data_IF_529104015831
#
_entry.id   IF_529104015831
#
_cell.length_a   1.000
_cell.length_b   1.000
_cell.length_c   1.000
_cell.angle_alpha   90.00
_cell.angle_beta   90.00
_cell.angle_gamma   90.00
#
_symmetry.space_group_name_H-M   'P 1'
#
loop_
_entity.id
_entity.type
_entity.pdbx_description
1 polymer ?
#
# COMPACT_ATOMS: atom_id res chain seq x y z
N UNK A 1 -13.87 -20.73 -34.65
CA UNK A 1 -14.29 -22.42 -34.63
C UNK A 1 -12.75 -23.05 -34.11
N UNK A 2 -13.53 -24.00 -33.76
CA UNK A 2 -12.32 -24.76 -33.19
C UNK A 2 -12.40 -26.27 -33.67
N UNK A 3 -10.78 -26.81 -34.34
CA UNK A 3 -10.96 -27.96 -34.85
C UNK A 3 -10.06 -28.81 -34.03
N UNK A 4 -11.14 -30.24 -33.90
CA UNK A 4 -10.98 -31.29 -32.76
C UNK A 4 -10.07 -32.45 -33.67
N UNK A 5 -8.76 -32.35 -33.36
CA UNK A 5 -8.36 -33.72 -33.98
C UNK A 5 -8.25 -34.82 -33.26
N UNK A 6 -8.59 -35.80 -33.55
CA UNK A 6 -8.84 -36.76 -32.41
C UNK A 6 -8.46 -38.20 -33.85
N UNK A 7 -7.12 -38.73 -33.23
CA UNK A 7 -6.49 -39.95 -33.44
C UNK A 7 -7.09 -41.02 -32.92
N UNK A 8 -7.57 -42.26 -33.61
CA UNK A 8 -7.68 -43.29 -33.61
C UNK A 8 -7.21 -43.67 -33.80
N UNK A 9 -6.67 -45.20 -32.79
CA UNK A 9 -6.09 -46.27 -32.84
C UNK A 9 -6.91 -47.27 -32.28
N UNK A 10 -6.94 -48.01 -33.26
CA UNK A 10 -8.07 -49.52 -32.77
C UNK A 10 -6.91 -50.61 -32.76
N UNK A 11 -6.59 -50.93 -30.94
CA UNK A 11 -6.12 -52.34 -31.19
C UNK A 11 -6.29 -52.50 -29.22
N UNK A 12 -6.95 -52.97 -29.11
CA UNK A 12 -7.89 -53.07 -27.90
C UNK A 12 -6.87 -52.91 -26.26
N UNK A 13 -8.02 -52.18 -25.48
CA UNK A 13 -7.54 -51.96 -23.79
C UNK A 13 -6.63 -51.01 -23.70
N UNK A 14 -7.03 -50.35 -23.81
CA UNK A 14 -6.33 -48.82 -22.86
C UNK A 14 -6.99 -47.76 -22.29
N UNK A 15 -6.61 -46.68 -21.26
CA UNK A 15 -7.18 -46.33 -20.47
C UNK A 15 -7.11 -44.75 -21.41
N UNK A 16 -8.34 -44.02 -21.78
CA UNK A 16 -8.28 -43.18 -22.74
C UNK A 16 -8.17 -41.71 -21.94
N UNK A 17 -6.83 -41.33 -21.59
CA UNK A 17 -6.73 -39.65 -20.78
C UNK A 17 -6.43 -39.23 -22.32
N UNK A 18 -7.53 -38.58 -22.23
CA UNK A 18 -7.25 -37.00 -22.90
C UNK A 18 -6.45 -36.01 -22.07
N UNK A 19 -5.28 -35.62 -23.11
CA UNK A 19 -4.53 -35.09 -22.55
C UNK A 19 -4.95 -33.86 -23.58
N UNK A 20 -5.48 -32.73 -22.77
CA UNK A 20 -5.74 -31.50 -23.31
C UNK A 20 -4.23 -31.13 -23.38
N UNK A 21 -3.87 -31.12 -25.18
CA UNK A 21 -2.68 -30.45 -24.62
C UNK A 21 -2.97 -28.66 -25.34
N UNK A 22 -2.69 -28.33 -24.60
CA UNK A 22 -2.69 -26.57 -25.08
C UNK A 22 -1.89 -26.28 -26.46
N UNK A 23 -2.30 -25.35 -27.15
CA UNK A 23 -2.16 -25.58 -28.53
C UNK A 23 -0.59 -24.65 -28.71
N UNK A 24 0.34 -25.06 -29.39
CA UNK A 24 1.05 -24.47 -29.28
C UNK A 24 1.49 -22.61 -29.47
N UNK A 25 2.11 -22.00 -28.32
CA UNK A 25 1.43 -20.42 -28.63
C UNK A 25 2.80 -20.24 -29.91
N UNK A 26 1.66 -19.44 -30.23
CA UNK A 26 2.42 -19.02 -31.88
C UNK A 26 3.52 -18.03 -31.31
N UNK A 27 4.12 -17.69 -32.73
CA UNK A 27 5.69 -17.04 -32.37
C UNK A 27 5.86 -15.46 -32.15
N UNK A 28 6.40 -15.18 -31.20
CA UNK A 28 7.21 -13.49 -30.69
C UNK A 28 5.73 -12.65 -30.24
N UNK A 29 5.56 -12.96 -29.16
CA UNK A 29 5.12 -12.07 -27.98
C UNK A 29 6.38 -11.03 -28.66
N UNK A 30 6.12 -9.51 -28.89
CA UNK A 30 6.93 -8.61 -29.19
C UNK A 30 6.67 -7.75 -27.33
N UNK A 31 7.53 -8.25 -26.71
CA UNK A 31 8.10 -8.11 -25.34
C UNK A 31 8.39 -6.66 -25.55
N UNK A 32 8.85 -5.49 -26.28
CA UNK A 32 8.58 -4.10 -26.32
C UNK A 32 7.90 -3.15 -26.12
N UNK A 33 6.67 -3.80 -26.91
CA UNK A 33 5.26 -3.21 -26.30
C UNK A 33 4.66 -3.37 -25.08
N UNK A 34 5.35 -4.14 -24.39
CA UNK A 34 4.81 -4.66 -22.86
C UNK A 34 5.07 -3.68 -21.98
N UNK A 35 4.10 -3.44 -21.03
CA UNK A 35 4.26 -2.74 -19.67
C UNK A 35 5.45 -3.50 -18.93
N UNK A 36 6.01 -4.75 -19.14
CA UNK A 36 7.28 -5.45 -18.66
C UNK A 36 8.52 -4.67 -19.02
N UNK A 37 8.43 -4.28 -20.31
CA UNK A 37 9.17 -3.69 -20.81
C UNK A 37 9.14 -2.16 -20.61
N UNK A 38 8.11 -1.44 -21.25
CA UNK A 38 8.29 0.18 -20.36
C UNK A 38 8.75 0.11 -19.18
N UNK A 39 7.89 -0.60 -17.96
CA UNK A 39 8.03 -0.25 -16.56
C UNK A 39 9.15 -0.96 -15.97
N UNK A 40 9.96 -2.37 -16.49
CA UNK A 40 10.83 -3.18 -15.69
C UNK A 40 11.76 -3.32 -16.56
N UNK A 41 12.25 -2.54 -17.49
CA UNK A 41 13.36 -2.80 -18.81
C UNK A 41 13.27 -4.44 -19.29
N UNK A 42 12.24 -4.87 -18.94
CA UNK A 42 12.28 -6.47 -19.74
C UNK A 42 11.31 -6.59 -21.11
N UNK A 43 12.70 -5.77 -22.26
CA UNK A 43 12.47 -5.97 -23.22
C UNK A 43 12.65 -6.92 -24.99
N UNK A 44 13.22 -8.52 -23.92
CA UNK A 44 13.88 -9.02 -25.16
C UNK A 44 13.43 -10.14 -24.86
N UNK A 45 12.76 -10.88 -26.04
CA UNK A 45 12.35 -12.07 -25.49
C UNK A 45 13.29 -13.29 -25.27
N UNK A 46 13.28 -13.82 -24.79
CA UNK A 46 13.98 -15.52 -23.71
C UNK A 46 12.76 -16.78 -24.00
N UNK A 47 12.64 -17.04 -25.17
CA UNK A 47 11.42 -18.16 -24.91
C UNK A 47 9.96 -17.89 -25.01
N UNK A 48 9.46 -17.89 -23.56
CA UNK A 48 8.18 -17.71 -23.44
C UNK A 48 8.26 -16.14 -22.16
N UNK A 49 9.20 -16.01 -22.53
CA UNK A 49 9.34 -14.64 -21.01
C UNK A 49 10.16 -13.63 -21.80
N UNK A 50 9.40 -12.54 -21.23
CA UNK A 50 10.31 -10.98 -21.16
C UNK A 50 11.08 -10.71 -20.56
N UNK A 51 12.72 -10.62 -20.91
CA UNK A 51 13.46 -10.28 -19.97
C UNK A 51 14.39 -9.43 -20.24
N UNK A 52 15.11 -8.28 -19.40
CA UNK A 52 15.83 -7.49 -19.84
C UNK A 52 17.06 -8.11 -20.41
N UNK A 53 17.84 -8.17 -21.42
CA UNK A 53 18.87 -8.52 -21.66
C UNK A 53 20.41 -7.38 -21.86
N UNK A 54 20.03 -6.16 -21.62
CA UNK A 54 21.21 -5.01 -21.85
C UNK A 54 21.29 -3.76 -21.06
N UNK A 55 21.56 -3.04 -20.12
CA UNK A 55 21.99 -1.55 -19.59
C UNK A 55 20.66 -0.80 -20.53
N UNK A 56 20.77 -1.12 -21.54
CA UNK A 56 19.52 -0.10 -21.97
C UNK A 56 18.43 -0.66 -22.18
N UNK A 57 18.16 -1.78 -21.88
CA UNK A 57 16.84 -2.51 -21.57
C UNK A 57 16.17 -1.43 -20.26
N UNK A 58 17.38 -1.83 -19.40
CA UNK A 58 17.19 -1.08 -17.62
C UNK A 58 17.12 0.40 -17.57
N UNK A 59 18.05 0.96 -18.34
CA UNK A 59 18.53 2.27 -18.69
C UNK A 59 17.04 2.91 -19.25
N UNK A 60 16.20 2.53 -19.86
CA UNK A 60 14.70 3.08 -20.89
C UNK A 60 13.78 2.84 -19.91
N UNK A 61 13.60 1.99 -18.91
CA UNK A 61 12.63 1.33 -18.00
C UNK A 61 12.06 2.63 -17.27
N UNK A 62 10.92 2.64 -16.95
CA UNK A 62 10.47 3.64 -16.04
C UNK A 62 10.61 3.55 -14.50
N UNK A 63 10.94 2.26 -14.41
CA UNK A 63 11.65 1.88 -12.89
C UNK A 63 13.11 2.54 -12.55
N UNK A 64 14.15 2.75 -13.60
CA UNK A 64 15.32 3.34 -13.74
C UNK A 64 15.08 4.68 -13.11
N UNK A 65 13.85 5.50 -13.94
CA UNK A 65 13.49 6.64 -13.51
C UNK A 65 13.33 6.70 -12.12
N UNK A 66 11.97 6.33 -11.56
CA UNK A 66 11.50 6.44 -10.51
C UNK A 66 12.26 5.77 -9.15
N UNK A 67 13.05 5.15 -8.97
CA UNK A 67 13.52 3.73 -8.55
C UNK A 67 14.66 3.68 -8.71
N UNK A 68 15.96 4.04 -9.70
CA UNK A 68 16.99 3.93 -10.03
C UNK A 68 17.36 2.74 -10.33
N UNK A 69 16.52 1.76 -11.06
CA UNK A 69 16.87 0.53 -11.07
C UNK A 69 17.41 0.29 -12.08
N UNK A 70 18.60 1.14 -12.55
CA UNK A 70 19.33 0.86 -14.52
C UNK A 70 20.25 0.27 -14.55
N UNK A 71 20.37 -0.85 -13.47
CA UNK A 71 21.64 -1.97 -14.00
C UNK A 71 20.94 -2.97 -13.99
N UNK A 72 21.37 -3.71 -15.10
CA UNK A 72 21.06 -5.38 -15.47
C UNK A 72 21.92 -6.16 -14.77
N UNK A 73 21.29 -7.22 -13.63
CA UNK A 73 21.59 -7.99 -13.29
C UNK A 73 21.15 -9.30 -13.36
N UNK A 74 21.90 -10.12 -14.42
CA UNK A 74 21.07 -11.61 -14.58
C UNK A 74 19.95 -11.37 -15.64
N UNK A 75 18.77 -11.07 -15.29
CA UNK A 75 18.03 -11.24 -16.26
C UNK A 75 16.88 -9.66 -16.20
N UNK A 76 17.19 -9.40 -14.50
CA UNK A 76 16.59 -8.49 -14.17
C UNK A 76 17.17 -6.78 -14.00
N UNK A 77 16.51 -6.10 -14.11
CA UNK A 77 16.86 -3.87 -13.96
C UNK A 77 16.80 -4.05 -11.94
N UNK A 78 17.75 -4.13 -11.31
CA UNK A 78 18.00 -3.30 -10.08
C UNK A 78 19.03 -2.18 -10.00
N UNK A 79 18.59 -1.71 -8.50
CA UNK A 79 19.60 -0.60 -8.37
C UNK A 79 20.56 -0.97 -7.66
N UNK A 80 22.02 -1.14 -7.93
CA UNK A 80 23.02 -1.57 -7.05
C UNK A 80 23.65 -1.19 -6.30
N UNK A 81 23.27 -0.11 -5.56
CA UNK A 81 24.74 0.80 -4.67
C UNK A 81 23.11 1.43 -3.89
N UNK A 82 21.67 1.35 -3.98
CA UNK A 82 21.07 2.50 -3.03
C UNK A 82 20.47 1.50 -1.44
N UNK A 83 21.72 1.69 -0.72
CA UNK A 83 21.03 1.37 0.59
C UNK A 83 19.62 2.13 1.15
N UNK A 84 19.21 3.04 1.01
CA UNK A 84 18.20 3.62 0.93
C UNK A 84 17.19 2.53 0.22
N UNK A 85 17.56 2.76 -0.93
CA UNK A 85 15.94 1.43 -1.76
C UNK A 85 15.74 0.48 -0.79
N UNK A 86 16.88 -0.16 -0.49
CA UNK A 86 16.76 -1.14 0.37
C UNK A 86 15.58 -1.26 2.12
N UNK A 87 16.54 -0.28 2.64
CA UNK A 87 15.52 0.41 3.74
C UNK A 87 13.55 0.99 3.33
N UNK A 88 13.72 1.12 2.15
CA UNK A 88 12.13 1.52 2.25
C UNK A 88 11.27 0.24 1.78
N UNK A 89 12.32 -0.92 1.82
CA UNK A 89 11.24 -2.42 1.03
C UNK A 89 10.94 -3.05 2.53
N UNK A 90 9.26 -3.58 2.08
CA UNK A 90 9.08 -4.26 2.82
C UNK A 90 10.05 -5.36 3.46
N UNK A 91 10.97 -5.46 3.02
CA UNK A 91 11.79 -6.98 3.56
C UNK A 91 12.80 -6.04 4.37
N UNK A 92 13.27 -5.02 4.16
CA UNK A 92 13.46 -4.42 5.34
C UNK A 92 12.84 -4.01 6.53
N UNK A 93 12.29 -3.95 6.71
CA UNK A 93 11.00 -3.97 7.65
C UNK A 93 10.92 -5.11 8.50
N UNK A 94 10.24 -6.32 7.40
CA UNK A 94 9.80 -7.71 8.18
C UNK A 94 11.31 -8.42 8.67
N UNK A 95 12.13 -8.42 8.09
CA UNK A 95 13.18 -9.16 8.00
C UNK A 95 14.73 -8.97 8.56
N UNK A 96 15.09 -7.37 8.72
CA UNK A 96 15.81 -6.71 8.44
C UNK A 96 17.30 -6.89 7.42
N UNK A 97 16.27 -7.40 6.12
CA UNK A 97 17.11 -6.99 4.87
C UNK A 97 17.15 -5.25 4.45
N UNK A 98 18.08 -4.60 5.64
CA UNK A 98 18.30 -3.07 5.13
C UNK A 98 19.16 -2.72 4.17
N UNK A 99 20.28 -3.25 4.16
CA UNK A 99 21.54 -2.74 3.20
C UNK A 99 21.62 -3.46 1.91
N UNK A 100 22.13 -3.06 0.82
CA UNK A 100 22.31 -3.25 -0.38
C UNK A 100 23.41 -4.12 -0.51
N UNK A 101 23.87 -5.07 -0.60
CA UNK A 101 25.19 -5.97 -1.23
C UNK A 101 25.17 -6.57 -2.22
N UNK A 102 25.77 -6.31 -3.25
CA UNK A 102 25.74 -6.88 -4.91
C UNK A 102 24.49 -6.53 -5.46
N UNK A 103 23.32 -6.01 -4.85
CA UNK A 103 22.46 -5.91 -5.65
C UNK A 103 21.45 -6.60 -5.04
N UNK A 104 21.61 -7.35 -3.70
CA UNK A 104 20.51 -8.01 -3.17
C UNK A 104 20.34 -6.97 -1.72
N UNK A 105 19.13 -7.16 -1.53
CA UNK A 105 19.22 -6.58 -0.03
C UNK A 105 19.20 -7.26 0.96
N UNK A 106 20.00 -7.33 2.20
CA UNK A 106 20.64 -8.08 2.88
C UNK A 106 20.35 -7.37 4.29
N UNK A 107 20.61 -8.46 5.43
CA UNK A 107 20.94 -7.95 6.93
C UNK A 107 22.25 -7.74 6.98
N UNK A 108 23.19 -6.74 6.90
CA UNK A 108 24.53 -7.38 6.61
C UNK A 108 24.63 -6.42 8.09
N UNK A 109 23.99 -6.03 9.02
CA UNK A 109 24.61 -5.12 10.36
C UNK A 109 23.39 -5.88 11.48
N UNK A 110 23.94 -6.12 12.55
CA UNK A 110 22.40 -5.90 13.98
C UNK A 110 21.75 -4.93 13.41
N UNK A 111 22.04 -3.29 13.44
CA UNK A 111 20.99 -2.47 13.04
C UNK A 111 19.86 -3.05 12.43
N UNK A 112 20.28 -3.48 11.02
CA UNK A 112 19.29 -3.85 10.02
C UNK A 112 18.77 -4.66 10.79
N UNK A 113 18.84 -5.76 11.53
CA UNK A 113 17.95 -6.52 11.97
C UNK A 113 17.10 -5.96 13.09
N UNK A 114 17.57 -5.44 13.94
CA UNK A 114 17.38 -4.84 15.87
C UNK A 114 15.73 -4.06 14.90
N UNK A 115 15.61 -3.34 13.83
CA UNK A 115 14.63 -2.66 13.14
C UNK A 115 13.34 -3.18 12.92
N UNK A 116 14.11 -4.57 12.83
CA UNK A 116 12.69 -5.58 12.27
C UNK A 116 11.62 -5.96 12.71
N UNK A 117 10.41 -6.72 12.48
CA UNK A 117 9.77 -7.39 12.80
C UNK A 117 10.01 -8.80 13.53
N UNK A 118 10.99 -9.21 12.50
CA UNK A 118 11.74 -10.66 12.75
C UNK A 118 12.19 -10.40 14.31
N UNK A 119 13.04 -9.14 14.59
CA UNK A 119 13.45 -9.30 15.98
C UNK A 119 12.61 -8.84 17.12
N UNK A 120 11.87 -8.16 16.48
CA UNK A 120 10.92 -8.12 17.69
C UNK A 120 9.59 -9.17 18.06
N UNK A 121 9.33 -9.99 17.05
CA UNK A 121 8.34 -11.24 17.32
C UNK A 121 9.19 -12.31 17.48
N UNK A 122 10.40 -12.25 16.73
CA UNK A 122 11.22 -13.77 16.93
C UNK A 122 12.48 -13.86 17.94
N UNK A 123 13.02 -12.88 17.89
CA UNK A 123 14.13 -12.58 18.97
C UNK A 123 15.23 -12.43 17.87
N UNK A 124 15.34 -12.87 16.98
CA UNK A 124 16.09 -12.75 15.44
C UNK A 124 17.12 -11.22 15.45
N UNK A 125 17.82 -10.78 16.03
CA UNK A 125 18.38 -10.02 15.88
C UNK A 125 19.68 -9.63 15.45
N UNK A 126 20.12 -11.11 15.82
CA UNK A 126 21.78 -10.98 15.02
C UNK A 126 22.02 -10.71 13.55
N UNK A 127 23.09 -10.13 12.53
CA UNK A 127 22.98 -10.22 11.30
C UNK A 127 24.18 -11.27 11.43
N UNK A 128 23.91 -12.80 10.18
CA UNK A 128 24.70 -13.69 9.83
C UNK A 128 24.30 -13.97 8.33
N UNK A 129 25.16 -14.61 7.97
CA UNK A 129 25.30 -14.40 6.25
C UNK A 129 24.25 -13.64 5.59
N UNK A 130 23.96 -12.81 6.04
CA UNK A 130 23.15 -11.71 5.08
C UNK A 130 21.54 -12.02 5.65
N UNK A 131 21.23 -12.81 6.54
CA UNK A 131 20.12 -12.94 7.08
C UNK A 131 19.74 -12.94 8.70
N UNK A 132 18.90 -12.20 9.50
CA UNK A 132 18.93 -12.20 10.71
C UNK A 132 18.34 -13.74 11.26
N UNK A 133 19.15 -14.04 12.47
CA UNK A 133 19.48 -15.25 13.06
C UNK A 133 19.72 -14.98 14.18
N UNK A 134 19.06 -16.07 15.41
CA UNK A 134 18.48 -16.05 16.76
C UNK A 134 19.87 -15.24 17.38
N UNK A 135 20.02 -14.25 18.23
CA UNK A 135 21.22 -13.98 18.86
C UNK A 135 21.14 -12.60 19.43
N UNK A 136 20.74 -11.84 20.41
CA UNK A 136 21.08 -10.61 21.28
C UNK A 136 19.37 -9.72 20.93
N UNK A 137 19.33 -8.73 22.20
CA UNK A 137 18.78 -7.98 21.79
C UNK A 137 19.34 -6.44 21.58
N UNK A 138 18.35 -5.32 20.86
CA UNK A 138 19.15 -4.97 20.72
C UNK A 138 20.24 -3.16 21.19
N UNK A 139 20.49 -3.74 22.29
CA UNK A 139 20.75 -3.21 23.29
C UNK A 139 21.86 -3.42 24.16
N UNK A 140 23.40 -3.15 23.75
CA UNK A 140 24.53 -3.52 24.41
C UNK A 140 24.62 -2.12 24.67
N UNK A 141 24.25 -1.16 24.12
CA UNK A 141 24.38 0.41 24.23
C UNK A 141 23.17 1.03 25.01
N UNK A 142 23.99 1.83 26.46
CA UNK A 142 23.25 2.20 27.22
C UNK A 142 22.10 3.35 26.67
N UNK A 143 21.05 2.48 26.57
CA UNK A 143 19.71 3.87 26.64
C UNK A 143 19.26 3.52 28.09
N UNK A 144 18.95 4.63 28.91
CA UNK A 144 18.10 5.31 29.82
C UNK A 144 16.58 4.69 29.11
N UNK A 145 16.02 3.84 30.01
CA UNK A 145 14.51 3.43 30.02
C UNK A 145 13.87 4.22 30.39
N UNK A 146 12.96 5.40 29.89
CA UNK A 146 12.08 5.89 30.54
C UNK A 146 11.25 4.56 31.51
N UNK A 147 10.95 5.21 32.92
CA UNK A 147 9.96 4.55 33.93
C UNK A 147 8.83 3.72 33.34
N UNK A 148 8.49 2.41 33.76
CA UNK A 148 6.87 2.06 33.43
C UNK A 148 6.39 2.17 34.66
N UNK A 149 5.01 3.26 34.01
CA UNK A 149 4.69 3.98 35.31
C UNK A 149 3.65 3.06 36.39
N UNK A 150 3.39 1.67 35.94
CA UNK A 150 2.36 0.92 37.06
C UNK A 150 2.75 -0.47 36.60
N UNK A 151 3.78 -1.37 36.49
CA UNK A 151 3.91 -2.57 36.35
C UNK A 151 5.31 -3.01 37.10
N UNK A 152 5.01 -4.65 37.15
CA UNK A 152 5.80 -5.00 37.98
C UNK A 152 7.21 -5.89 36.97
N UNK A 153 7.99 -4.98 37.07
CA UNK A 153 9.36 -5.52 36.45
C UNK A 153 9.57 -6.48 37.51
N UNK A 154 9.77 -8.23 36.45
CA UNK A 154 10.48 -9.44 37.30
C UNK A 154 11.83 -9.68 36.78
N UNK A 155 12.64 -9.41 37.46
CA UNK A 155 13.80 -10.01 37.19
C UNK A 155 13.88 -11.79 37.09
N UNK A 156 13.76 -11.65 36.05
CA UNK A 156 13.92 -13.32 35.21
C UNK A 156 15.61 -13.51 34.99
N UNK A 157 15.52 -14.88 36.01
CA UNK A 157 17.58 -14.91 35.93
C UNK A 157 17.39 -15.81 34.63
N UNK A 158 18.43 -15.25 33.95
CA UNK A 158 19.25 -15.69 32.83
C UNK A 158 20.39 -15.15 33.14
N UNK A 159 21.18 -15.62 33.98
CA UNK A 159 22.71 -15.51 33.47
C UNK A 159 23.25 -13.48 33.59
N UNK A 160 24.90 -14.03 33.59
CA UNK A 160 25.35 -12.37 34.35
C UNK A 160 24.92 -11.35 33.77
N UNK A 161 23.77 -11.06 33.93
CA UNK A 161 22.96 -9.33 33.12
C UNK A 161 22.06 -10.15 33.74
N UNK A 162 21.44 -9.11 34.56
CA UNK A 162 20.31 -8.51 35.32
C UNK A 162 19.62 -7.43 34.03
N UNK A 163 18.45 -8.73 33.18
CA UNK A 163 17.75 -7.71 32.16
C UNK A 163 16.77 -7.83 33.23
N UNK A 164 15.75 -6.32 33.38
CA UNK A 164 14.48 -6.32 33.69
C UNK A 164 13.64 -6.34 32.51
N UNK A 165 13.07 -7.36 31.96
CA UNK A 165 12.14 -7.73 30.55
C UNK A 165 10.65 -7.34 31.29
N UNK A 166 9.87 -6.57 30.44
CA UNK A 166 8.77 -6.71 30.55
C UNK A 166 8.15 -7.65 30.01
N UNK A 167 7.85 -9.14 29.80
CA UNK A 167 7.73 -10.30 29.51
C UNK A 167 6.29 -10.35 30.33
N UNK A 168 5.50 -10.65 29.60
CA UNK A 168 3.96 -10.92 30.08
C UNK A 168 3.31 -10.14 28.70
N UNK A 169 1.93 -10.89 28.90
CA UNK A 169 0.66 -10.47 28.27
C UNK A 169 -0.34 -9.36 28.50
N UNK A 170 0.74 -8.49 29.22
CA UNK A 170 0.39 -6.84 29.89
C UNK A 170 0.77 -6.12 29.07
N UNK A 171 1.94 -6.20 27.79
CA UNK A 171 1.73 -5.08 27.05
C UNK A 171 1.17 -4.91 26.28
N UNK A 172 0.32 -6.00 25.65
CA UNK A 172 -0.91 -5.86 24.16
C UNK A 172 -1.89 -5.86 25.00
N UNK A 173 -2.19 -5.12 26.72
CA UNK A 173 -3.77 -5.09 27.02
C UNK A 173 -3.40 -3.31 26.76
N UNK A 174 -4.87 -2.97 26.64
CA UNK A 174 -5.23 -1.18 26.13
C UNK A 174 -4.65 -0.86 27.51
N UNK A 175 -3.76 0.37 27.84
CA UNK A 175 -3.53 1.37 28.53
C UNK A 175 -3.67 3.02 27.64
N UNK A 176 -3.61 3.61 28.66
CA UNK A 176 -3.64 5.46 28.05
C UNK A 176 -2.60 5.47 27.44
N UNK A 177 -1.08 4.89 27.42
CA UNK A 177 -0.03 5.15 26.68
C UNK A 177 -0.07 4.13 25.46
N UNK A 178 -0.25 2.94 26.01
CA UNK A 178 -0.20 1.95 24.89
C UNK A 178 -1.52 2.43 23.61
N UNK A 179 -2.61 3.08 23.55
CA UNK A 179 -3.44 3.60 22.99
C UNK A 179 -3.06 4.65 21.91
N UNK A 180 -2.28 5.70 22.53
CA UNK A 180 -1.88 6.69 21.86
C UNK A 180 -0.97 6.12 20.75
N UNK A 181 0.20 5.17 21.03
CA UNK A 181 0.90 4.34 20.14
C UNK A 181 0.62 3.70 19.40
N UNK A 182 -0.56 2.66 19.29
CA UNK A 182 -1.35 2.19 18.39
C UNK A 182 -1.64 2.53 17.16
N UNK A 183 -1.44 1.57 16.53
CA UNK A 183 -2.12 1.61 14.79
C UNK A 183 -3.27 1.91 14.73
N UNK A 184 -4.21 1.74 15.53
CA UNK A 184 -5.50 2.33 15.39
C UNK A 184 -5.81 3.80 16.25
N UNK A 185 -5.02 3.97 16.46
CA UNK A 185 -4.81 5.34 17.21
C UNK A 185 -5.00 6.45 15.97
N UNK A 186 -3.29 6.11 14.91
CA UNK A 186 -3.04 6.71 13.89
C UNK A 186 -3.67 6.47 13.27
N UNK A 187 -4.61 5.47 12.83
CA UNK A 187 -5.48 6.03 11.64
C UNK A 187 -6.81 5.65 11.76
N UNK A 188 -7.24 5.75 12.93
CA UNK A 188 -8.62 5.52 13.26
C UNK A 188 -9.27 6.57 14.30
N UNK A 189 -8.15 7.37 15.00
CA UNK A 189 -7.97 8.07 16.27
C UNK A 189 -8.90 7.42 17.51
N UNK A 190 -9.14 5.86 17.58
CA UNK A 190 -8.96 5.29 19.06
C UNK A 190 -7.80 5.46 20.25
N UNK A 191 -7.50 6.66 20.07
CA UNK A 191 -6.41 7.25 21.30
C UNK A 191 -6.92 7.10 22.30
N UNK A 192 -8.02 7.15 23.16
CA UNK A 192 -8.14 7.20 25.11
C UNK A 192 -8.69 5.74 25.47
N UNK A 193 -8.27 5.55 26.59
CA UNK A 193 -8.26 4.15 26.69
C UNK A 193 -9.48 4.36 27.84
N UNK A 194 -10.74 3.45 27.28
CA UNK A 194 -12.02 2.83 28.59
C UNK A 194 -11.89 1.92 29.30
N UNK A 195 -11.78 1.81 30.44
CA UNK A 195 -11.52 1.42 31.45
C UNK A 195 -12.80 0.37 32.08
N UNK A 196 -13.45 0.66 30.89
CA UNK A 196 -15.05 0.21 31.54
C UNK A 196 -15.02 -1.01 30.52
N UNK A 197 -14.74 -1.02 29.48
CA UNK A 197 -13.88 -2.09 28.07
C UNK A 197 -13.42 -2.55 28.42
N UNK A 198 -11.73 -1.88 29.09
CA UNK A 198 -10.41 -2.29 28.98
C UNK A 198 -10.07 -2.75 27.41
N UNK A 199 -10.44 -1.24 26.65
CA UNK A 199 -9.93 -1.50 25.23
C UNK A 199 -9.96 0.20 24.99
N UNK A 200 -8.96 0.32 23.55
CA UNK A 200 -8.99 1.60 23.05
C UNK A 200 -10.03 2.19 21.79
N UNK A 201 -10.58 3.54 22.39
CA UNK A 201 -11.33 4.31 21.76
C UNK A 201 -11.30 5.71 21.19
N UNK A 202 -12.36 6.09 20.83
CA UNK A 202 -12.28 7.76 20.23
C UNK A 202 -12.58 8.20 21.41
N UNK A 203 -12.09 8.80 22.51
CA UNK A 203 -12.26 10.13 23.61
C UNK A 203 -12.65 11.42 23.22
N UNK A 204 -11.48 12.26 22.45
CA UNK A 204 -11.72 12.88 22.07
C UNK A 204 -12.23 13.38 20.65
N UNK A 205 -12.43 14.94 20.39
CA UNK A 205 -11.49 15.62 18.58
C UNK A 205 -10.25 15.53 18.45
N UNK A 206 -9.44 15.47 19.74
CA UNK A 206 -8.14 15.49 19.49
C UNK A 206 -7.52 14.31 18.60
N UNK A 207 -7.83 13.41 19.25
CA UNK A 207 -8.10 11.91 18.84
C UNK A 207 -8.54 11.63 17.33
N UNK A 208 -9.08 12.17 16.92
CA UNK A 208 -9.74 12.13 15.84
C UNK A 208 -8.58 13.03 14.76
N UNK A 209 -8.15 14.24 15.13
CA UNK A 209 -7.67 15.44 14.35
C UNK A 209 -5.55 15.06 14.10
N UNK A 210 -5.41 13.55 14.88
CA UNK A 210 -4.62 13.24 14.74
C UNK A 210 -4.37 12.18 14.16
N UNK A 211 -5.54 11.40 13.33
CA UNK A 211 -5.42 10.29 12.81
C UNK A 211 -5.46 10.64 11.40
N UNK A 212 -4.81 9.52 10.87
CA UNK A 212 -5.14 9.64 8.85
C UNK A 212 -6.75 9.94 8.76
N UNK A 213 -7.78 9.51 9.36
CA UNK A 213 -9.03 9.77 8.86
C UNK A 213 -9.25 11.51 8.40
N UNK A 214 -8.72 11.88 9.43
CA UNK A 214 -8.61 13.83 9.61
C UNK A 214 -7.89 13.74 8.08
N UNK A 215 -6.69 13.88 7.87
CA UNK A 215 -6.11 14.31 6.85
C UNK A 215 -6.25 13.89 5.96
N UNK A 216 -6.93 12.37 5.69
CA UNK A 216 -6.86 11.62 4.11
C UNK A 216 -8.82 12.07 3.91
N UNK A 217 -9.96 11.93 4.80
CA UNK A 217 -11.11 12.25 4.55
C UNK A 217 -11.89 13.18 4.83
N UNK A 218 -11.12 14.30 5.97
CA UNK A 218 -11.62 15.35 6.87
C UNK A 218 -12.47 14.76 7.66
N UNK A 219 -12.68 13.55 8.12
CA UNK A 219 -13.00 13.46 9.21
C UNK A 219 -12.31 13.55 10.45
N UNK A 220 -12.63 14.74 11.16
CA UNK A 220 -11.87 15.69 12.37
C UNK A 220 -12.74 15.77 14.05
N UNK A 221 -13.57 15.31 13.62
CA UNK A 221 -14.54 15.19 15.22
C UNK A 221 -15.23 14.09 15.39
N UNK A 222 -14.77 14.05 17.02
CA UNK A 222 -15.64 12.92 17.66
C UNK A 222 -16.71 12.75 18.10
N UNK A 223 -17.92 11.60 17.35
CA UNK A 223 -19.41 11.88 17.61
C UNK A 223 -19.44 10.51 18.49
N UNK A 224 -20.36 10.87 19.67
CA UNK A 224 -20.83 9.38 20.19
C UNK A 224 -22.16 9.26 20.09
N UNK A 225 -22.47 8.17 19.56
CA UNK A 225 -23.74 7.79 19.71
C UNK A 225 -23.78 6.56 20.53
N UNK A 226 -25.15 6.50 21.66
CA UNK A 226 -24.89 5.44 22.45
C UNK A 226 -23.44 4.80 23.01
N UNK A 227 -23.42 3.77 22.27
CA UNK A 227 -21.99 2.83 22.68
C UNK A 227 -21.02 2.84 21.49
N UNK A 228 -21.54 3.82 20.60
CA UNK A 228 -20.18 3.84 19.17
C UNK A 228 -19.76 5.22 19.20
N UNK A 229 -18.66 5.17 19.22
CA UNK A 229 -17.50 6.28 18.60
C UNK A 229 -17.17 6.11 17.15
N UNK A 230 -17.18 7.78 16.74
CA UNK A 230 -16.45 7.33 15.43
C UNK A 230 -16.23 9.08 15.38
N UNK A 231 -14.98 9.04 14.31
CA UNK A 231 -15.02 10.11 13.43
C UNK A 231 -14.99 10.29 12.62
N UNK A 232 -16.09 11.93 12.33
CA UNK A 232 -17.21 12.49 11.88
C UNK A 232 -16.71 13.66 11.07
N UNK A 233 -17.45 13.94 10.01
CA UNK A 233 -16.94 15.76 9.54
C UNK A 233 -18.12 16.38 10.00
N UNK A 234 -17.59 17.53 10.70
CA UNK A 234 -18.51 19.01 10.94
C UNK A 234 -18.25 19.81 10.33
N UNK A 235 -17.12 20.66 9.52
CA UNK A 235 -17.12 21.56 8.65
C UNK A 235 -16.19 21.70 7.26
N UNK A 236 -16.82 22.65 6.30
CA UNK A 236 -16.36 22.28 5.22
C UNK A 236 -14.60 22.50 5.31
N UNK A 237 -13.94 23.18 6.11
CA UNK A 237 -12.64 23.62 6.29
C UNK A 237 -11.76 22.14 6.13
N UNK A 238 -12.16 21.10 6.95
CA UNK A 238 -11.67 20.04 6.98
C UNK A 238 -11.53 19.29 5.78
N UNK A 239 -13.04 19.27 5.16
CA UNK A 239 -13.08 18.61 3.93
C UNK A 239 -11.86 19.43 2.86
N UNK A 240 -11.94 20.73 2.58
CA UNK A 240 -11.06 21.40 1.78
C UNK A 240 -9.62 21.27 2.73
N UNK A 241 -8.86 20.70 3.47
CA UNK A 241 -7.96 20.86 4.04
C UNK A 241 -7.19 19.40 3.53
N UNK A 242 -8.13 18.10 3.40
CA UNK A 242 -7.96 16.65 3.25
C UNK A 242 -7.54 16.07 2.44
N UNK A 243 -7.01 15.33 1.56
CA UNK A 243 -6.40 14.76 0.93
C UNK A 243 -7.00 14.69 -0.24
N UNK A 244 -8.34 13.76 0.03
CA UNK A 244 -9.41 13.53 -0.82
C UNK A 244 -9.95 15.09 -1.34
N UNK A 245 -10.20 16.07 -1.10
CA UNK A 245 -9.80 17.70 -1.83
C UNK A 245 -9.58 17.43 -2.85
N UNK A 246 -8.31 17.46 -2.97
CA UNK A 246 -7.38 17.24 -3.59
C UNK A 246 -7.37 16.32 -4.77
N UNK A 247 -7.00 14.92 -4.45
CA UNK A 247 -7.35 13.93 -5.44
C UNK A 247 -8.57 13.80 -5.80
N UNK A 248 -9.42 14.11 -5.50
CA UNK A 248 -11.52 13.24 -6.05
C UNK A 248 -12.06 14.88 -6.23
N UNK A 249 -11.79 15.87 -5.44
CA UNK A 249 -12.62 16.96 -5.74
C UNK A 249 -13.80 17.10 -4.29
N UNK A 250 -13.34 16.15 -3.46
CA UNK A 250 -14.08 16.23 -1.82
C UNK A 250 -14.00 17.27 -1.02
N UNK A 251 -14.44 18.43 -1.46
CA UNK A 251 -14.10 19.60 -0.66
C UNK A 251 -15.30 20.17 0.26
N UNK A 252 -16.32 19.41 0.15
CA UNK A 252 -17.43 19.83 1.42
C UNK A 252 -18.01 18.89 1.88
N UNK A 253 -18.87 19.48 2.93
CA UNK A 253 -19.61 18.27 3.25
C UNK A 253 -21.20 18.13 2.72
N UNK A 254 -21.63 17.33 2.57
CA UNK A 254 -22.29 16.74 2.11
C UNK A 254 -23.08 15.56 3.21
N UNK A 255 -24.67 15.38 3.30
CA UNK A 255 -25.26 14.55 3.49
C UNK A 255 -26.28 13.50 3.15
N UNK A 256 -25.43 12.53 3.73
CA UNK A 256 -25.88 11.05 2.30
C UNK A 256 -27.16 10.71 2.48
N UNK A 257 -28.04 10.01 2.27
CA UNK A 257 -29.29 9.29 1.88
C UNK A 257 -29.55 8.94 3.46
N UNK A 258 -28.47 8.41 4.26
CA UNK A 258 -28.24 7.92 5.40
C UNK A 258 -27.88 8.92 6.80
N UNK A 259 -28.35 10.00 6.28
CA UNK A 259 -27.79 10.84 7.44
C UNK A 259 -26.17 10.89 7.79
N UNK A 260 -25.52 10.68 7.08
CA UNK A 260 -23.73 10.47 7.79
C UNK A 260 -23.39 11.96 6.38
N UNK A 261 -22.41 12.40 7.44
CA UNK A 261 -21.90 13.84 7.04
C UNK A 261 -20.20 13.45 6.18
N UNK A 262 -20.47 13.41 4.81
CA UNK A 262 -19.36 12.88 4.07
C UNK A 262 -18.74 14.40 3.10
N UNK A 263 -17.56 14.40 2.97
CA UNK A 263 -16.61 15.59 2.14
C UNK A 263 -17.39 14.51 0.57
N UNK A 264 -17.78 15.71 -0.26
CA UNK A 264 -17.86 15.02 -1.74
C UNK A 264 -17.66 16.82 -2.12
N UNK A 265 -18.01 16.44 -3.66
CA UNK A 265 -17.82 17.69 -4.52
C UNK A 265 -19.48 18.67 -4.80
N UNK A 266 -19.48 20.19 -4.30
CA UNK A 266 -20.73 20.33 -4.77
C UNK A 266 -20.33 21.77 -5.37
N UNK A 267 -19.55 21.82 -6.67
CA UNK A 267 -19.22 22.60 -7.48
C UNK A 267 -18.17 21.61 -8.68
N UNK A 268 -18.75 21.96 -9.85
CA UNK A 268 -17.90 22.04 -10.98
C UNK A 268 -16.22 22.32 -10.70
N UNK A 269 -16.05 23.69 -10.19
CA UNK A 269 -14.34 24.28 -9.75
C UNK A 269 -13.98 22.68 -9.03
N UNK A 270 -14.65 21.88 -7.95
CA UNK A 270 -14.05 20.92 -7.28
C UNK A 270 -13.46 19.84 -8.07
N UNK A 271 -14.33 19.50 -8.95
CA UNK A 271 -13.93 18.58 -9.78
C UNK A 271 -13.29 18.78 -11.05
N UNK A 272 -13.03 19.78 -11.29
CA UNK A 272 -12.12 20.92 -12.54
C UNK A 272 -10.75 21.05 -11.86
N UNK A 273 -10.67 21.18 -10.67
CA UNK A 273 -9.17 21.23 -9.79
C UNK A 273 -8.50 20.16 -9.17
N UNK A 274 -9.02 18.75 -9.26
CA UNK A 274 -9.04 17.69 -8.75
C UNK A 274 -7.83 17.13 -9.48
N UNK A 275 -7.29 16.00 -9.16
CA UNK A 275 -6.01 15.15 -9.79
C UNK A 275 -6.93 14.50 -10.38
N UNK A 276 -8.37 13.73 -10.05
CA UNK A 276 -8.48 13.07 -10.75
C UNK A 276 -9.33 13.66 -12.15
N UNK A 277 -9.82 14.79 -12.05
CA UNK A 277 -10.00 15.55 -14.06
C UNK A 277 -8.84 15.63 -14.19
N UNK A 278 -7.19 15.62 -13.69
CA UNK A 278 -6.31 15.82 -14.41
C UNK A 278 -5.73 14.01 -15.20
N UNK A 279 -6.04 13.25 -14.26
CA UNK A 279 -5.34 12.10 -14.79
C UNK A 279 -6.42 11.23 -15.06
N UNK A 280 -7.85 11.03 -15.31
CA UNK A 280 -8.78 10.39 -15.64
C UNK A 280 -9.63 11.03 -16.23
N UNK A 281 -9.83 12.70 -16.38
CA UNK A 281 -11.15 13.20 -17.10
C UNK A 281 -11.95 13.16 -16.14
N UNK A 282 -12.64 12.67 -15.38
CA UNK A 282 -13.53 13.07 -14.38
C UNK A 282 -13.56 14.63 -13.90
N UNK A 283 -14.00 15.59 -14.60
CA UNK A 283 -13.86 16.98 -14.48
C UNK A 283 -15.31 17.64 -14.43
N UNK A 284 -16.21 16.94 -14.64
CA UNK A 284 -18.10 17.41 -14.50
C UNK A 284 -18.65 16.63 -13.33
N UNK A 285 -19.32 17.66 -12.35
CA UNK A 285 -20.13 17.68 -11.37
C UNK A 285 -21.27 16.60 -11.83
N UNK A 286 -21.34 15.06 -11.00
CA UNK A 286 -22.53 14.44 -11.61
C UNK A 286 -23.47 14.24 -9.82
N UNK A 287 -24.41 14.39 -9.91
CA UNK A 287 -25.39 14.19 -8.50
C UNK A 287 -25.73 13.00 -8.33
N UNK A 288 -25.44 12.25 -8.05
CA UNK A 288 -25.73 10.69 -7.51
C UNK A 288 -26.75 10.43 -6.99
N UNK A 289 -28.04 10.50 -7.39
CA UNK A 289 -29.47 9.78 -6.37
C UNK A 289 -29.30 8.68 -5.86
N UNK A 290 -28.60 8.33 -5.83
CA UNK A 290 -28.72 6.83 -5.60
C UNK A 290 -27.76 6.81 -4.04
N UNK A 291 -26.60 7.12 -4.19
CA UNK A 291 -26.03 7.39 -2.69
C UNK A 291 -26.09 8.42 -2.31
N UNK A 292 -26.68 9.59 -2.45
CA UNK A 292 -27.50 10.81 -2.19
C UNK A 292 -26.05 11.64 -2.08
N UNK A 293 -24.91 11.36 -2.67
CA UNK A 293 -23.68 12.49 -2.73
C UNK A 293 -23.33 12.62 -4.10
N UNK A 294 -22.69 13.93 -4.26
CA UNK A 294 -22.65 14.50 -5.85
C UNK A 294 -21.01 13.59 -5.79
N UNK A 295 -20.48 13.48 -7.24
CA UNK A 295 -19.56 12.75 -7.50
C UNK A 295 -18.79 13.37 -8.71
N UNK A 296 -17.88 12.92 -9.03
CA UNK A 296 -17.20 13.59 -10.23
C UNK A 296 -16.73 12.53 -11.56
N UNK A 297 -17.29 12.72 -12.56
CA UNK A 297 -17.33 11.34 -13.71
C UNK A 297 -17.13 12.82 -15.50
N UNK A 298 -16.42 12.25 -16.08
CA UNK A 298 -16.65 12.67 -17.36
C UNK A 298 -18.03 13.08 -17.63
N UNK A 299 -18.09 13.98 -18.58
CA UNK A 299 -19.46 14.21 -18.69
C UNK A 299 -19.66 14.40 -20.40
N UNK A 300 -18.02 14.71 -21.09
CA UNK A 300 -18.23 15.02 -22.55
C UNK A 300 -16.42 14.72 -22.92
N UNK A 301 -16.15 14.23 -24.40
CA UNK A 301 -15.02 13.96 -24.86
C UNK A 301 -14.39 15.11 -24.41
N UNK A 302 -14.26 16.40 -24.06
CA UNK A 302 -13.80 17.19 -23.93
C UNK A 302 -13.20 17.19 -22.47
N UNK A 303 -13.68 16.39 -21.63
CA UNK A 303 -13.33 16.47 -20.31
C UNK A 303 -12.19 15.28 -20.35
N UNK A 304 -12.40 14.08 -21.38
CA UNK A 304 -11.54 13.28 -21.45
C UNK A 304 -10.25 13.84 -22.59
N UNK A 305 -9.94 14.50 -23.54
CA UNK A 305 -8.90 14.43 -24.01
C UNK A 305 -8.41 15.29 -23.07
N UNK A 306 -8.55 16.55 -22.38
CA UNK A 306 -7.54 16.79 -21.05
C UNK A 306 -6.46 16.25 -20.26
N UNK A 307 -7.01 14.73 -20.24
CA UNK A 307 -6.62 13.72 -19.34
C UNK A 307 -5.16 13.34 -19.54
N UNK A 308 -4.13 13.02 -18.83
CA UNK A 308 -3.47 12.37 -18.95
C UNK A 308 -3.85 10.53 -19.39
N UNK A 309 -5.27 10.04 -19.11
CA UNK A 309 -5.31 9.03 -19.75
C UNK A 309 -5.62 8.81 -21.11
N UNK A 310 -5.90 9.72 -21.74
CA UNK A 310 -6.00 10.64 -23.47
C UNK A 310 -4.74 10.53 -23.90
N UNK A 311 -3.54 10.98 -23.10
CA UNK A 311 -2.73 10.90 -23.91
C UNK A 311 -1.27 9.77 -23.80
N UNK A 312 -1.74 9.05 -22.47
CA UNK A 312 -0.96 7.65 -22.20
C UNK A 312 -0.87 6.40 -23.04
N UNK A 313 -3.10 6.84 -22.86
CA UNK A 313 -3.63 5.41 -23.35
C UNK A 313 -4.74 5.45 -24.28
N UNK A 314 -4.77 6.60 -24.85
CA UNK A 314 -6.04 6.94 -25.98
C UNK A 314 -7.37 7.30 -25.38
N UNK A 315 -7.53 6.89 -24.34
CA UNK A 315 -8.94 7.20 -23.47
C UNK A 315 -9.42 8.38 -23.65
N UNK A 316 -9.62 8.99 -24.98
CA UNK A 316 -10.32 10.10 -25.75
C UNK A 316 -11.89 10.94 -25.56
N UNK A 317 -12.65 9.09 -25.64
CA UNK A 317 -14.25 9.39 -25.54
C UNK A 317 -15.04 8.98 -24.30
N UNK A 318 -15.98 9.70 -24.06
CA UNK A 318 -16.47 9.85 -22.75
C UNK A 318 -17.50 8.36 -23.10
N UNK A 319 -17.58 7.19 -22.07
CA UNK A 319 -18.49 6.66 -21.64
C UNK A 319 -19.58 7.03 -21.07
N UNK A 320 -20.89 7.05 -21.79
CA UNK A 320 -22.06 7.48 -20.97
C UNK A 320 -22.65 6.76 -19.93
N UNK A 321 -22.63 5.92 -20.34
CA UNK A 321 -23.05 5.20 -18.76
C UNK A 321 -22.38 4.59 -17.65
N UNK A 322 -20.56 5.10 -17.95
CA UNK A 322 -20.26 4.86 -16.11
C UNK A 322 -20.07 6.72 -16.34
N UNK A 323 -19.56 7.10 -16.96
CA UNK A 323 -19.28 8.19 -16.67
C UNK A 323 -17.82 8.34 -16.67
N UNK A 324 -17.36 7.39 -17.62
CA UNK A 324 -15.63 7.16 -17.52
C UNK A 324 -15.20 7.76 -18.74
N UNK A 325 -13.82 7.78 -18.61
CA UNK A 325 -13.30 7.68 -19.82
C UNK A 325 -12.98 6.48 -20.80
N UNK A 326 -12.47 6.13 -22.28
CA UNK A 326 -12.77 5.15 -23.00
C UNK A 326 -11.67 5.14 -24.30
N UNK A 327 -11.21 4.09 -25.21
CA UNK A 327 -10.96 4.11 -26.19
C UNK A 327 -12.12 4.20 -27.04
N UNK A 328 -12.24 4.92 -28.68
CA UNK A 328 -12.98 4.70 -29.15
C UNK A 328 -13.24 3.24 -29.58
#
# INVERSE_FOLDING_TARGET
MRWMVCIFLLVSGMFISCTCQPPPLGPTVLCRNTTACTQSGRCTNQGNECIATSEADCKNATDCKNHNDCTLQGTHCINPQDTQYCRTTTGCRNTGRCTSQGGVCIAATNEDCGQSLLCSLDGRCKAQGGQCTQGGSPSDEPFTIPECPQGTCQTVDAGPTEQEVCTGEACDQPSPTNCRNDANCKSHGTCTYDPSKKSCEIGTHEDCRQSSLCKQEGRCYSYRQRSRAACVVLNNADCARSTRCKEQGNCTIQQTRNRESVCAPNTEAHCKQSDTCKTEGRCGLYRNRYAGENICIAKTDEDCKHSDACKNYGECEVDTTTGSCKTP
#
